data_IF_831300312306
#
_entry.id   IF_831300312306
#
_cell.length_a   1.000
_cell.length_b   1.000
_cell.length_c   1.000
_cell.angle_alpha   90.00
_cell.angle_beta   90.00
_cell.angle_gamma   90.00
#
_symmetry.space_group_name_H-M   'P 1'
#
loop_
_entity.id
_entity.type
_entity.pdbx_description
1 polymer ?
#
# COMPACT_ATOMS: atom_id res chain seq x y z
N UNK A 1 9.34 -31.56 12.52
CA UNK A 1 8.91 -29.84 12.25
C UNK A 1 9.29 -29.59 13.11
N UNK A 2 9.89 -28.35 13.66
CA UNK A 2 9.75 -27.15 14.77
C UNK A 2 8.74 -26.77 14.75
N UNK A 3 7.54 -26.65 15.94
CA UNK A 3 6.77 -25.62 15.67
C UNK A 3 7.69 -24.39 16.74
N UNK A 4 8.21 -23.06 16.33
CA UNK A 4 8.82 -21.90 16.67
C UNK A 4 7.25 -22.04 18.38
N UNK A 5 7.89 -21.29 19.06
CA UNK A 5 7.13 -20.60 20.49
C UNK A 5 6.23 -19.37 19.54
N UNK A 6 4.90 -19.34 20.46
CA UNK A 6 4.47 -18.51 20.12
C UNK A 6 4.54 -16.80 20.03
N UNK A 7 5.15 -16.67 21.09
CA UNK A 7 6.06 -15.48 21.55
C UNK A 7 7.35 -14.65 20.25
N UNK A 8 7.66 -15.89 19.49
CA UNK A 8 9.15 -15.75 18.89
C UNK A 8 7.74 -15.47 17.77
N UNK A 9 7.10 -15.69 17.25
CA UNK A 9 5.98 -15.70 15.91
C UNK A 9 5.43 -14.32 15.99
N UNK A 10 4.90 -14.32 17.28
CA UNK A 10 4.04 -12.82 17.87
C UNK A 10 5.49 -11.74 17.49
N UNK A 11 6.66 -11.30 17.66
CA UNK A 11 7.84 -10.97 17.57
C UNK A 11 7.91 -10.87 16.78
N UNK A 12 8.52 -11.74 15.76
CA UNK A 12 8.31 -11.42 14.31
C UNK A 12 7.59 -10.53 13.37
N UNK A 13 6.29 -11.07 13.74
CA UNK A 13 4.88 -10.74 13.29
C UNK A 13 5.36 -8.55 13.50
N UNK A 14 5.53 -8.41 14.22
CA UNK A 14 6.18 -7.08 14.95
C UNK A 14 7.18 -6.28 14.11
N UNK A 15 7.67 -7.40 14.18
CA UNK A 15 9.03 -6.78 13.43
C UNK A 15 8.51 -6.30 12.22
N UNK A 16 7.73 -7.33 11.10
CA UNK A 16 7.52 -7.02 9.95
C UNK A 16 6.44 -6.12 9.62
N UNK A 17 5.37 -5.95 10.56
CA UNK A 17 4.71 -4.54 10.93
C UNK A 17 5.50 -3.62 10.96
N UNK A 18 6.60 -2.81 11.38
CA UNK A 18 6.92 -2.08 11.49
C UNK A 18 8.12 -1.88 10.12
N UNK A 19 8.33 -2.65 9.50
CA UNK A 19 9.04 -2.70 8.34
C UNK A 19 8.06 -2.06 7.06
N UNK A 20 6.97 -3.36 7.35
CA UNK A 20 6.01 -2.85 6.65
C UNK A 20 5.86 -1.10 6.36
N UNK A 21 4.98 -0.73 7.68
CA UNK A 21 5.07 0.55 8.13
C UNK A 21 5.75 1.80 7.85
N UNK A 22 6.86 1.61 7.95
CA UNK A 22 8.40 2.44 7.87
C UNK A 22 8.42 2.31 5.82
N UNK A 23 8.21 1.28 5.12
CA UNK A 23 8.39 1.61 3.66
C UNK A 23 7.04 2.38 3.49
N UNK A 24 5.83 2.29 4.22
CA UNK A 24 4.84 2.84 3.77
C UNK A 24 5.14 4.21 3.69
N UNK A 25 5.60 5.07 4.59
CA UNK A 25 6.01 6.42 4.97
C UNK A 25 6.67 7.26 3.80
N UNK A 26 7.61 6.07 3.26
CA UNK A 26 8.27 6.63 1.74
C UNK A 26 7.41 6.58 0.67
N UNK A 27 6.76 5.62 0.91
CA UNK A 27 6.22 5.20 -0.93
C UNK A 27 4.80 5.82 -0.82
N UNK A 28 4.04 5.58 0.05
CA UNK A 28 2.10 5.91 -0.16
C UNK A 28 2.16 7.56 -0.44
N UNK A 29 2.62 8.34 0.71
CA UNK A 29 2.90 9.73 0.67
C UNK A 29 3.00 10.46 -0.92
N UNK A 30 4.12 10.24 -1.26
CA UNK A 30 4.41 10.47 -2.67
C UNK A 30 3.54 10.05 -4.15
N UNK A 31 3.29 8.76 -3.80
CA UNK A 31 2.27 8.21 -4.43
C UNK A 31 0.70 8.77 -4.72
N UNK A 32 0.05 8.78 -3.39
CA UNK A 32 -1.00 9.87 -3.35
C UNK A 32 -0.97 11.04 -3.63
N UNK A 33 0.20 11.83 -3.77
CA UNK A 33 0.19 13.41 -4.38
C UNK A 33 0.39 13.19 -5.56
N UNK A 34 1.08 11.96 -6.30
CA UNK A 34 1.22 12.50 -7.67
C UNK A 34 -0.34 11.73 -8.58
N UNK A 35 -0.86 10.87 -8.08
CA UNK A 35 -2.50 10.37 -8.27
C UNK A 35 -2.91 11.60 -8.35
N UNK A 36 -2.70 12.50 -7.02
CA UNK A 36 -3.73 13.71 -7.20
C UNK A 36 -3.48 14.82 -8.20
N UNK A 37 -1.92 15.25 -8.43
CA UNK A 37 -1.53 15.83 -9.75
C UNK A 37 -1.69 15.43 -10.75
N UNK A 38 -1.91 14.14 -10.79
CA UNK A 38 -2.34 13.79 -12.44
C UNK A 38 -4.07 13.55 -12.50
N UNK A 39 -4.78 13.88 -11.71
CA UNK A 39 -6.19 14.36 -11.59
C UNK A 39 -6.35 15.54 -11.92
N UNK A 40 -5.71 16.61 -11.34
CA UNK A 40 -6.00 17.69 -11.97
C UNK A 40 -5.03 18.72 -12.86
N UNK A 41 -3.84 17.88 -13.00
CA UNK A 41 -3.04 18.13 -14.15
C UNK A 41 -3.70 17.43 -15.62
N UNK A 42 -4.27 16.96 -15.03
CA UNK A 42 -4.14 15.70 -16.80
C UNK A 42 -5.49 17.27 -17.59
N UNK A 43 -5.20 17.21 -18.71
CA UNK A 43 -5.38 18.01 -19.90
C UNK A 43 -6.96 17.34 -19.69
N UNK A 44 -8.05 18.42 -19.52
CA UNK A 44 -9.48 17.88 -19.90
C UNK A 44 -9.33 17.05 -21.38
N UNK A 45 -9.54 15.57 -21.01
CA UNK A 45 -9.68 14.43 -22.09
C UNK A 45 -11.16 14.57 -22.20
N UNK A 46 -12.02 14.46 -23.11
CA UNK A 46 -13.48 14.84 -23.74
C UNK A 46 -14.05 14.16 -22.57
N UNK A 47 -14.79 15.10 -21.81
CA UNK A 47 -15.70 14.18 -20.14
C UNK A 47 -16.51 12.98 -20.87
N UNK A 48 -16.85 13.38 -22.42
CA UNK A 48 -17.52 12.85 -23.37
C UNK A 48 -17.50 11.54 -23.32
N UNK A 49 -16.07 10.85 -23.22
CA UNK A 49 -15.76 9.16 -22.85
C UNK A 49 -16.17 8.64 -21.37
N UNK A 50 -17.06 8.06 -21.48
CA UNK A 50 -17.10 7.50 -19.65
C UNK A 50 -15.65 6.98 -19.40
N UNK A 51 -14.90 6.11 -20.18
CA UNK A 51 -13.35 6.33 -19.98
C UNK A 51 -12.24 7.16 -19.44
N UNK A 52 -12.33 8.23 -19.51
CA UNK A 52 -11.99 9.64 -19.17
C UNK A 52 -12.22 9.95 -17.72
N UNK A 53 -13.32 9.49 -17.52
CA UNK A 53 -14.42 9.94 -15.85
C UNK A 53 -13.81 8.54 -14.93
N UNK A 54 -13.44 7.46 -15.62
CA UNK A 54 -13.52 6.35 -15.05
C UNK A 54 -12.22 6.57 -14.47
N UNK A 55 -11.33 6.72 -15.78
CA UNK A 55 -9.83 6.86 -14.90
C UNK A 55 -9.08 7.77 -14.19
N UNK A 56 -10.05 9.35 -14.08
CA UNK A 56 -9.67 10.30 -12.88
C UNK A 56 -10.85 9.80 -11.70
N UNK A 57 -11.70 9.15 -11.46
CA UNK A 57 -12.30 8.48 -10.36
C UNK A 57 -11.37 7.35 -9.84
N UNK A 58 -10.62 7.13 -10.27
CA UNK A 58 -9.41 5.73 -9.91
C UNK A 58 -8.76 6.26 -9.33
N UNK A 59 -8.27 7.43 -9.79
CA UNK A 59 -6.85 8.19 -9.36
C UNK A 59 -7.21 9.15 -7.97
N UNK A 60 -8.45 9.38 -7.78
CA UNK A 60 -9.06 9.81 -6.41
C UNK A 60 -9.23 8.74 -5.50
N UNK A 61 -9.56 8.05 -6.00
CA UNK A 61 -9.67 6.65 -5.02
C UNK A 61 -8.50 6.19 -4.50
N UNK A 62 -7.19 6.08 -5.25
CA UNK A 62 -5.82 5.02 -5.32
C UNK A 62 -5.58 6.33 -4.18
N UNK A 63 -5.66 8.01 -4.28
CA UNK A 63 -5.02 8.54 -3.30
C UNK A 63 -5.17 8.84 -2.09
N UNK A 64 -6.81 8.64 -1.96
CA UNK A 64 -7.20 8.49 -0.84
C UNK A 64 -6.74 7.28 0.09
N UNK A 65 -6.64 5.86 -1.20
CA UNK A 65 -6.29 5.19 -0.58
C UNK A 65 -4.67 4.57 -0.05
N UNK A 66 -4.04 5.35 -0.69
CA UNK A 66 -2.75 5.81 -0.52
C UNK A 66 -2.43 7.00 1.32
N UNK A 67 -3.38 7.91 0.86
CA UNK A 67 -3.02 9.11 2.13
C UNK A 67 -3.63 7.76 3.81
N UNK A 68 -4.56 7.19 3.51
CA UNK A 68 -5.34 6.21 4.36
C UNK A 68 -4.34 4.98 5.09
N UNK A 69 -3.62 4.72 3.85
CA UNK A 69 -2.11 3.61 4.71
C UNK A 69 -1.14 4.62 5.33
N UNK A 70 -0.22 5.33 4.70
CA UNK A 70 0.01 6.43 5.45
C UNK A 70 -0.19 7.02 6.73
N UNK A 71 -1.24 7.65 6.45
CA UNK A 71 -1.63 7.64 8.04
C UNK A 71 -1.56 6.64 9.27
N UNK A 72 -1.80 5.29 8.84
CA UNK A 72 -2.27 4.45 9.64
C UNK A 72 -1.11 3.57 9.78
N UNK A 73 0.00 3.78 8.51
CA UNK A 73 1.48 3.58 9.11
C UNK A 73 2.14 4.26 9.72
N UNK A 74 1.81 5.69 10.29
CA UNK A 74 2.23 6.98 10.91
C UNK A 74 1.90 6.24 12.56
N UNK A 75 0.86 6.53 12.79
CA UNK A 75 -0.09 5.66 13.51
C UNK A 75 0.67 4.35 14.73
N UNK A 76 0.91 3.49 13.82
CA UNK A 76 1.30 2.52 14.21
C UNK A 76 2.51 2.61 14.34
N UNK A 77 3.94 3.32 13.47
CA UNK A 77 5.01 3.40 14.16
C UNK A 77 5.20 4.62 15.36
N UNK A 78 4.36 4.92 15.90
CA UNK A 78 4.07 6.68 16.70
C UNK A 78 3.55 5.47 18.07
N UNK A 79 2.88 4.89 17.95
CA UNK A 79 2.68 3.33 18.90
C UNK A 79 3.56 3.10 19.34
N UNK A 80 4.09 2.41 18.21
CA UNK A 80 4.84 0.87 17.91
C UNK A 80 5.76 0.70 19.63
N UNK A 81 6.71 1.78 20.42
CA UNK A 81 6.72 1.57 21.64
C UNK A 81 6.07 1.34 22.83
N UNK A 82 4.55 1.19 22.28
CA UNK A 82 3.62 0.52 23.37
C UNK A 82 3.46 -0.89 22.98
N UNK A 83 3.73 -1.06 22.24
CA UNK A 83 3.73 -2.59 21.58
C UNK A 83 3.71 -3.80 22.11
N UNK A 84 3.86 -4.97 22.48
CA UNK A 84 4.32 -5.91 22.89
C UNK A 84 3.75 -7.30 23.23
N UNK A 85 4.47 -8.33 22.83
CA UNK A 85 3.62 -9.45 22.81
C UNK A 85 2.85 -9.56 23.91
N UNK A 86 2.40 -9.31 24.96
CA UNK A 86 1.36 -9.57 25.60
C UNK A 86 -0.05 -8.60 25.06
N UNK A 87 0.24 -7.73 24.75
CA UNK A 87 -0.57 -6.72 23.90
C UNK A 87 -0.79 -7.13 22.84
N UNK A 88 -0.56 -8.01 22.00
CA UNK A 88 -0.37 -8.45 20.66
C UNK A 88 -1.35 -8.52 20.48
N UNK A 89 -3.04 -8.51 20.71
CA UNK A 89 -4.42 -7.88 20.09
C UNK A 89 -4.46 -6.42 19.65
N UNK A 90 -3.77 -5.91 20.27
CA UNK A 90 -3.92 -4.15 20.29
C UNK A 90 -2.87 -4.36 18.42
N UNK A 91 -1.61 -4.69 19.27
CA UNK A 91 -0.47 -4.06 18.53
C UNK A 91 -0.96 -4.96 16.88
N UNK A 92 -1.31 -5.78 16.84
CA UNK A 92 -1.83 -6.38 15.46
C UNK A 92 -3.31 -5.36 14.79
N UNK A 93 -4.60 -4.96 15.52
CA UNK A 93 -5.12 -3.90 15.11
C UNK A 93 -4.59 -2.51 14.30
N UNK A 94 -3.69 -2.41 14.82
CA UNK A 94 -2.65 -1.50 14.36
C UNK A 94 -1.87 -1.65 13.65
N UNK A 95 -1.34 -3.01 13.21
CA UNK A 95 -0.18 -3.10 12.08
C UNK A 95 -1.26 -3.71 10.72
N UNK A 96 -2.47 -3.49 10.86
CA UNK A 96 -3.17 -4.32 9.63
C UNK A 96 -2.99 -3.70 8.67
N UNK A 97 -3.57 -2.53 8.69
CA UNK A 97 -3.71 -1.65 7.64
C UNK A 97 -2.13 -1.72 6.87
N UNK A 98 -0.91 -1.32 7.50
CA UNK A 98 0.18 -1.35 7.13
C UNK A 98 0.68 -2.29 6.18
N UNK A 99 0.50 -3.76 7.07
CA UNK A 99 0.78 -4.65 6.17
C UNK A 99 0.21 -5.27 5.07
N UNK A 100 -1.39 -4.70 5.17
CA UNK A 100 -1.87 -4.76 4.30
C UNK A 100 -1.99 -3.46 2.66
N UNK A 101 -1.56 -2.21 3.31
CA UNK A 101 -0.73 -1.34 2.32
C UNK A 101 0.38 -2.40 1.48
N UNK A 102 1.75 -2.68 2.48
CA UNK A 102 2.19 -2.93 1.80
C UNK A 102 2.52 -4.44 0.50
N UNK A 103 1.48 -5.50 0.97
CA UNK A 103 1.08 -6.77 0.35
C UNK A 103 0.04 -6.00 -0.60
N UNK A 104 -0.69 -4.92 -0.87
CA UNK A 104 -1.07 -4.31 -1.98
C UNK A 104 -0.30 -3.54 -2.88
N UNK A 105 0.87 -2.78 -2.36
CA UNK A 105 1.73 -2.54 -3.04
C UNK A 105 2.43 -3.44 -3.95
N UNK A 106 3.04 -4.27 -3.49
CA UNK A 106 3.39 -5.73 -4.16
C UNK A 106 2.93 -6.40 -4.99
N UNK A 107 1.76 -6.18 -5.05
CA UNK A 107 0.93 -6.93 -5.65
C UNK A 107 0.88 -6.17 -7.04
N UNK A 108 0.68 -4.65 -7.10
CA UNK A 108 0.53 -3.79 -7.83
C UNK A 108 1.87 -3.95 -8.88
N UNK A 109 3.13 -3.91 -8.18
CA UNK A 109 4.09 -4.27 -9.10
C UNK A 109 4.18 -5.80 -9.64
N UNK A 110 4.18 -6.43 -9.06
CA UNK A 110 4.08 -8.17 -9.65
C UNK A 110 2.74 -7.74 -10.85
N UNK A 111 1.85 -7.22 -11.06
CA UNK A 111 0.47 -6.95 -12.28
C UNK A 111 0.99 -6.27 -13.13
N UNK A 112 1.72 -4.69 -12.71
CA UNK A 112 2.09 -4.06 -13.74
C UNK A 112 3.82 -4.73 -14.08
N UNK A 113 4.38 -5.81 -13.59
CA UNK A 113 5.14 -5.99 -14.30
C UNK A 113 4.95 -7.19 -15.31
N UNK A 114 3.95 -7.97 -15.12
CA UNK A 114 2.96 -8.60 -15.99
C UNK A 114 2.58 -8.70 -17.69
N UNK A 115 1.96 -7.06 -17.32
CA UNK A 115 1.15 -6.23 -18.63
C UNK A 115 2.86 -5.84 -19.29
N UNK A 116 3.65 -5.02 -18.50
CA UNK A 116 4.71 -4.87 -19.44
C UNK A 116 5.30 -6.46 -20.20
N UNK A 117 5.52 -7.13 -19.38
CA UNK A 117 5.71 -8.76 -20.18
C UNK A 117 4.95 -9.00 -21.49
N UNK A 118 3.61 -8.56 -21.40
CA UNK A 118 2.67 -9.13 -22.70
C UNK A 118 2.70 -8.43 -23.29
N UNK A 119 2.54 -6.93 -23.23
CA UNK A 119 2.99 -5.67 -24.10
C UNK A 119 4.27 -5.84 -24.74
N UNK A 120 5.23 -6.23 -24.08
CA UNK A 120 6.35 -6.57 -25.29
C UNK A 120 6.83 -7.60 -26.08
N UNK A 121 6.01 -8.90 -25.70
CA UNK A 121 5.98 -9.63 -26.29
C UNK A 121 5.09 -9.93 -27.92
N UNK A 122 3.87 -8.64 -27.48
CA UNK A 122 3.16 -8.53 -28.32
C UNK A 122 3.77 -7.59 -29.44
N UNK A 123 4.60 -6.88 -29.04
CA UNK A 123 5.42 -5.80 -30.18
C UNK A 123 6.29 -6.46 -30.76
N UNK A 124 6.72 -7.40 -30.29
CA UNK A 124 7.55 -8.49 -30.62
C UNK A 124 7.58 -9.56 -32.25
N UNK A 125 6.01 -9.38 -32.65
CA UNK A 125 5.14 -9.98 -33.15
C UNK A 125 4.77 -9.43 -34.31
#
# INVERSE_FOLDING_TARGET
MFKLPDDIKKNNYLGIAWLAAMLNIFFYLPIGIILVMLSVMAPEAPTESAVGTLSQTWNYIGAIFSLVVWVASLVYLVMNSRFSTGDFKTAFRYSVIPVVGLAVAAAGIVAGFFVFLVNSVLIAI
#
